data_IF_983284247391
#
_entry.id   IF_983284247391
#
_cell.length_a   1.000
_cell.length_b   1.000
_cell.length_c   1.000
_cell.angle_alpha   90.00
_cell.angle_beta   90.00
_cell.angle_gamma   90.00
#
_symmetry.space_group_name_H-M   'P 1'
#
loop_
_entity.id
_entity.type
_entity.pdbx_description
1 polymer ?
#
# COMPACT_ATOMS: atom_id res chain seq x y z
N UNK A 1 15.74 3.68 -5.81
CA UNK A 1 14.76 3.16 -5.21
C UNK A 1 14.49 1.65 -5.35
N UNK A 2 13.97 0.61 -4.44
CA UNK A 2 14.20 -0.44 -4.96
C UNK A 2 12.72 -1.20 -4.44
N UNK A 3 11.29 -1.06 -5.72
CA UNK A 3 10.03 -1.28 -5.26
C UNK A 3 9.52 -2.71 -5.45
N UNK A 4 10.33 -3.69 -5.60
CA UNK A 4 9.94 -5.08 -5.82
C UNK A 4 11.37 -5.68 -5.96
N UNK A 5 11.11 -7.02 -5.45
CA UNK A 5 12.48 -8.14 -5.22
C UNK A 5 11.60 -9.30 -6.19
N UNK A 6 12.36 -9.86 -6.76
CA UNK A 6 11.76 -11.30 -7.61
C UNK A 6 12.66 -12.41 -7.35
N UNK A 7 12.89 -13.40 -7.01
CA UNK A 7 14.05 -14.44 -6.87
C UNK A 7 13.77 -15.64 -6.69
N UNK A 8 14.59 -16.23 -6.40
CA UNK A 8 14.34 -18.01 -5.58
C UNK A 8 14.45 -17.50 -4.03
N UNK A 9 13.94 -17.80 -3.29
CA UNK A 9 13.75 -17.76 -1.56
C UNK A 9 14.84 -18.54 -0.90
N UNK A 10 16.16 -18.29 -0.49
CA UNK A 10 17.12 -19.00 -0.21
C UNK A 10 16.53 -18.94 1.58
N UNK A 11 16.50 -17.92 2.02
CA UNK A 11 16.75 -18.41 3.34
C UNK A 11 15.26 -17.60 4.02
N UNK A 12 14.52 -18.45 4.47
CA UNK A 12 12.90 -17.80 5.43
C UNK A 12 12.90 -18.26 6.95
N UNK A 13 13.25 -16.69 7.54
CA UNK A 13 12.83 -16.63 8.90
C UNK A 13 11.78 -16.07 8.83
N UNK A 14 11.20 -15.84 10.69
CA UNK A 14 10.41 -15.48 11.24
C UNK A 14 9.79 -13.63 10.63
N UNK A 15 11.43 -13.35 11.01
CA UNK A 15 11.35 -11.39 11.05
C UNK A 15 12.28 -11.10 9.68
N UNK A 16 12.86 -12.25 9.00
CA UNK A 16 13.07 -11.85 7.80
C UNK A 16 13.50 -12.88 6.58
N UNK A 17 13.71 -12.65 5.32
CA UNK A 17 13.97 -13.39 4.44
C UNK A 17 14.98 -12.99 3.54
N UNK A 18 15.44 -14.00 2.88
CA UNK A 18 16.56 -13.68 1.62
C UNK A 18 16.34 -14.19 0.03
N UNK A 19 16.08 -13.20 -0.73
CA UNK A 19 15.80 -13.86 -2.23
C UNK A 19 16.95 -13.49 -3.01
N UNK A 20 17.49 -14.61 -3.50
CA UNK A 20 18.52 -14.47 -4.63
C UNK A 20 17.36 -14.08 -5.99
N UNK A 21 18.45 -13.07 -6.28
CA UNK A 21 17.71 -12.89 -7.56
C UNK A 21 18.61 -13.58 -9.16
N UNK A 22 17.75 -13.47 -10.59
CA UNK A 22 18.20 -13.70 -11.32
C UNK A 22 19.67 -13.34 -12.07
N UNK A 23 19.77 -12.36 -11.51
CA UNK A 23 20.86 -11.53 -11.68
C UNK A 23 22.03 -11.80 -10.81
N UNK A 24 22.32 -12.68 -9.81
CA UNK A 24 22.75 -13.15 -9.06
C UNK A 24 23.10 -12.36 -7.82
N UNK A 25 21.88 -11.19 -7.46
CA UNK A 25 22.33 -10.36 -6.03
C UNK A 25 21.42 -10.85 -4.93
N UNK A 26 21.82 -11.71 -3.74
CA UNK A 26 21.21 -11.66 -2.82
C UNK A 26 20.58 -10.76 -1.82
N UNK A 27 18.76 -10.77 -2.19
CA UNK A 27 18.40 -9.17 -0.99
C UNK A 27 18.10 -10.19 0.38
N UNK A 28 18.18 -9.08 1.23
CA UNK A 28 17.85 -9.49 2.79
C UNK A 28 16.77 -8.65 2.96
N UNK A 29 15.90 -8.62 3.37
CA UNK A 29 14.33 -8.34 3.44
C UNK A 29 13.94 -8.43 4.88
N UNK A 30 13.44 -7.80 5.63
CA UNK A 30 12.66 -7.43 7.22
C UNK A 30 11.17 -7.86 6.68
N UNK A 31 10.47 -8.74 7.60
CA UNK A 31 9.17 -8.89 6.60
C UNK A 31 8.29 -8.99 8.04
N UNK A 32 6.84 -8.71 7.76
CA UNK A 32 6.24 -8.93 9.04
C UNK A 32 5.76 -10.19 8.84
N UNK A 33 5.10 -10.52 9.94
CA UNK A 33 4.15 -11.88 10.00
C UNK A 33 3.26 -12.48 8.67
N UNK A 34 2.77 -11.36 8.27
CA UNK A 34 1.53 -11.96 7.49
C UNK A 34 2.39 -12.08 6.34
N UNK A 35 3.68 -11.33 5.59
CA UNK A 35 4.27 -11.70 4.40
C UNK A 35 4.91 -13.30 4.61
N UNK A 36 5.75 -13.65 5.64
CA UNK A 36 6.13 -14.85 6.17
C UNK A 36 5.22 -16.74 5.89
N UNK A 37 4.24 -15.71 6.16
CA UNK A 37 2.50 -16.83 5.85
C UNK A 37 2.56 -17.03 4.64
N UNK A 38 2.27 -15.62 3.96
CA UNK A 38 2.13 -15.83 2.44
C UNK A 38 3.31 -16.53 1.52
N UNK A 39 4.65 -16.52 2.36
CA UNK A 39 5.42 -17.10 1.25
C UNK A 39 5.58 -18.52 0.55
N UNK A 40 5.89 -18.93 -0.15
CA UNK A 40 6.33 -20.09 -0.14
C UNK A 40 7.71 -20.85 0.44
N UNK A 41 7.87 -22.44 0.11
CA UNK A 41 8.76 -22.73 0.65
C UNK A 41 10.43 -22.41 0.33
N UNK A 42 11.26 -22.56 0.82
CA UNK A 42 12.30 -22.07 0.74
C UNK A 42 13.26 -23.12 -0.44
N UNK A 43 13.84 -22.46 -1.62
CA UNK A 43 13.72 -23.04 -2.93
C UNK A 43 13.08 -22.26 -3.89
N UNK A 44 11.79 -22.24 -3.65
CA UNK A 44 10.35 -21.61 -4.69
C UNK A 44 11.12 -20.14 -5.22
N UNK A 45 10.44 -20.12 -5.89
CA UNK A 45 10.64 -18.22 -6.33
C UNK A 45 8.96 -17.59 -5.75
N UNK A 46 9.80 -16.36 -5.52
CA UNK A 46 9.17 -15.46 -4.44
C UNK A 46 9.38 -14.01 -5.01
N UNK A 47 8.18 -13.35 -4.76
CA UNK A 47 7.80 -12.01 -5.17
C UNK A 47 7.39 -10.93 -3.98
N UNK A 48 8.53 -10.09 -3.55
CA UNK A 48 8.15 -9.09 -2.33
C UNK A 48 7.75 -7.68 -3.05
N UNK A 49 6.75 -6.93 -2.78
CA UNK A 49 7.21 -5.39 -2.70
C UNK A 49 7.90 -4.51 -1.50
N UNK A 50 8.44 -4.03 -1.82
CA UNK A 50 9.34 -3.43 -0.95
C UNK A 50 9.44 -2.05 -0.78
N UNK A 51 10.42 -1.32 0.24
CA UNK A 51 10.39 -0.10 1.10
C UNK A 51 11.74 -0.70 1.52
N UNK A 52 12.60 0.40 0.68
CA UNK A 52 14.16 0.88 1.41
C UNK A 52 13.50 2.17 2.72
N UNK A 53 14.30 1.80 3.47
CA UNK A 53 14.86 2.79 4.17
C UNK A 53 16.53 2.86 4.72
N UNK A 54 16.96 4.29 4.34
CA UNK A 54 18.16 4.71 4.36
C UNK A 54 18.29 5.56 5.07
N UNK A 55 19.07 4.95 6.14
CA UNK A 55 19.40 5.97 7.46
C UNK A 55 21.55 5.69 7.69
N UNK A 56 22.26 6.85 8.19
CA UNK A 56 23.55 7.14 7.73
C UNK A 56 24.30 6.10 8.96
N UNK A 57 23.68 5.26 9.82
CA UNK A 57 23.92 3.83 10.14
C UNK A 57 23.84 2.94 9.10
N UNK A 58 22.88 2.29 8.28
CA UNK A 58 22.55 1.43 7.13
C UNK A 58 21.07 1.56 6.04
N UNK A 59 21.65 0.57 5.56
CA UNK A 59 20.35 0.55 4.82
C UNK A 59 19.62 -0.63 5.25
N UNK A 60 18.44 -0.38 5.51
CA UNK A 60 17.39 -1.97 5.52
C UNK A 60 15.76 -1.98 4.62
N UNK A 61 16.16 -3.09 4.19
CA UNK A 61 14.92 -3.44 2.98
C UNK A 61 13.77 -4.01 3.76
N UNK A 62 12.76 -3.75 3.22
CA UNK A 62 11.29 -4.21 3.80
C UNK A 62 10.90 -5.04 2.84
N UNK A 63 10.05 -5.91 3.05
CA UNK A 63 9.31 -6.32 1.93
C UNK A 63 8.16 -7.03 2.55
N UNK A 64 6.97 -6.94 1.77
CA UNK A 64 5.57 -6.92 2.18
C UNK A 64 5.03 -7.90 1.02
N UNK A 65 3.91 -9.29 1.27
CA UNK A 65 2.89 -9.87 0.34
C UNK A 65 2.40 -8.78 -0.51
N UNK A 66 1.91 -8.01 -0.54
CA UNK A 66 1.55 -6.97 -1.02
C UNK A 66 1.25 -5.32 -1.24
N UNK A 67 1.50 -4.80 -2.18
CA UNK A 67 1.20 -3.01 -2.56
C UNK A 67 0.70 -2.70 -1.25
N UNK A 68 -0.63 -3.11 -1.03
CA UNK A 68 -1.28 -2.26 -0.14
C UNK A 68 -0.53 -2.86 1.43
N UNK A 69 -0.36 -3.77 1.97
CA UNK A 69 0.61 -3.72 2.99
C UNK A 69 1.51 -2.62 2.70
N UNK A 70 2.77 -2.56 1.98
CA UNK A 70 3.43 -2.24 1.79
C UNK A 70 3.17 0.10 2.28
N UNK A 71 2.14 -0.18 1.44
CA UNK A 71 1.02 1.44 1.70
C UNK A 71 1.08 1.56 2.94
N UNK A 72 0.17 0.56 3.41
CA UNK A 72 0.11 1.01 5.05
C UNK A 72 1.22 0.85 5.93
N UNK A 73 2.21 0.00 5.34
CA UNK A 73 3.88 0.33 6.55
C UNK A 73 4.14 1.61 6.64
N UNK A 74 4.39 2.49 5.17
CA UNK A 74 4.95 3.57 4.45
C UNK A 74 3.97 4.56 5.74
N UNK A 75 2.62 4.67 5.58
CA UNK A 75 1.79 5.66 6.05
C UNK A 75 2.22 5.39 7.24
N UNK A 76 2.43 4.79 8.20
CA UNK A 76 3.07 4.49 9.30
C UNK A 76 3.81 5.18 10.07
N UNK A 77 4.86 5.13 8.91
CA UNK A 77 6.16 5.31 9.32
C UNK A 77 5.83 7.19 9.34
N UNK A 78 5.26 7.77 8.94
CA UNK A 78 4.23 9.13 9.06
C UNK A 78 4.03 9.62 10.51
N UNK A 79 3.96 8.35 11.01
CA UNK A 79 3.45 8.90 12.47
C UNK A 79 4.80 9.17 13.53
N UNK A 80 4.20 10.17 14.52
CA UNK A 80 5.13 10.51 15.01
C UNK A 80 5.83 9.46 16.13
N UNK A 81 7.06 9.32 15.97
CA UNK A 81 7.62 8.16 17.22
C UNK A 81 7.42 6.81 17.04
N UNK A 82 7.34 6.72 15.43
CA UNK A 82 6.78 5.36 14.75
C UNK A 82 8.41 4.63 14.00
N UNK A 83 8.99 4.26 14.22
CA UNK A 83 10.29 3.84 13.73
C UNK A 83 9.60 2.45 12.60
N UNK A 84 10.83 1.82 11.82
CA UNK A 84 10.44 0.76 11.07
C UNK A 84 10.15 -0.31 11.67
N UNK A 85 11.14 -0.91 13.37
CA UNK A 85 10.71 -1.91 13.99
C UNK A 85 9.19 -2.14 14.71
N UNK A 86 8.57 -0.56 14.78
CA UNK A 86 7.26 -0.77 15.36
C UNK A 86 6.44 -0.66 14.42
N UNK A 87 6.72 -0.53 13.21
CA UNK A 87 5.27 -0.01 11.69
C UNK A 87 5.45 -1.83 11.83
N UNK A 88 6.54 -2.92 11.95
CA UNK A 88 6.24 -4.44 11.12
C UNK A 88 5.92 -4.78 12.29
N UNK A 89 5.61 -4.68 13.65
CA UNK A 89 5.31 -4.88 14.79
C UNK A 89 4.01 -4.79 14.97
N UNK A 90 3.29 -3.74 14.53
CA UNK A 90 1.99 -3.72 13.97
C UNK A 90 1.49 -4.22 12.88
N UNK A 91 1.92 -4.41 11.46
CA UNK A 91 1.59 -5.15 10.60
C UNK A 91 1.21 -6.86 10.81
N UNK A 92 2.74 -6.96 12.04
CA UNK A 92 3.03 -8.80 11.95
C UNK A 92 1.76 -9.28 13.42
N UNK A 93 1.17 -7.90 14.10
CA UNK A 93 0.40 -8.20 14.99
C UNK A 93 -1.04 -8.51 14.49
N UNK A 94 -1.33 -7.05 13.75
CA UNK A 94 -2.82 -6.66 13.06
C UNK A 94 -2.86 -7.16 11.49
N UNK A 95 -3.26 -7.20 10.81
CA UNK A 95 -3.78 -7.38 9.28
C UNK A 95 -3.46 -6.09 9.02
N UNK A 96 -2.82 -5.45 7.73
CA UNK A 96 -3.31 -4.30 6.91
C UNK A 96 -4.12 -3.48 6.71
N UNK A 97 -5.78 -4.42 6.65
CA UNK A 97 -6.62 -3.75 6.70
C UNK A 97 -7.40 -3.66 8.08
N UNK A 98 -7.33 -4.60 9.62
CA UNK A 98 -7.79 -4.78 10.70
C UNK A 98 -6.81 -3.41 11.25
N UNK A 99 -5.28 -2.79 10.98
CA UNK A 99 -4.90 -2.17 11.78
C UNK A 99 -5.39 -0.66 10.99
N UNK A 100 -5.37 -0.37 9.43
CA UNK A 100 -6.16 1.06 9.13
C UNK A 100 -8.05 0.52 9.43
N UNK A 101 -8.67 -0.18 9.84
CA UNK A 101 -9.62 -0.28 10.32
C UNK A 101 -9.95 0.66 12.12
N UNK A 102 -8.54 -0.40 12.53
CA UNK A 102 -8.63 -0.12 14.00
C UNK A 102 -8.42 1.65 14.15
N UNK A 103 -7.31 2.28 13.46
CA UNK A 103 -7.35 3.69 13.38
C UNK A 103 -7.99 4.97 12.58
N UNK A 104 -9.20 4.29 11.89
CA UNK A 104 -10.45 5.23 12.02
C UNK A 104 -11.38 5.40 12.53
N UNK A 105 -11.77 3.92 13.38
CA UNK A 105 -12.69 3.60 14.11
C UNK A 105 -12.11 4.42 15.85
N UNK A 106 -10.94 4.39 15.52
CA UNK A 106 -10.06 4.93 17.13
C UNK A 106 -10.42 3.97 17.70
N UNK A 107 -10.30 2.54 17.40
CA UNK A 107 -9.95 1.47 18.62
C UNK A 107 -8.88 1.36 18.98
N UNK A 108 -8.34 1.95 20.38
CA UNK A 108 -7.60 1.98 21.10
C UNK A 108 -7.08 0.51 21.75
N UNK A 109 -8.07 0.19 21.89
CA UNK A 109 -8.04 -1.45 22.76
C UNK A 109 -7.54 -2.30 21.65
N UNK A 110 -7.61 -2.36 20.71
CA UNK A 110 -7.24 -3.23 19.52
C UNK A 110 -5.46 -2.66 19.22
N UNK A 111 -5.49 -1.93 18.87
CA UNK A 111 -4.04 -0.85 18.61
C UNK A 111 -3.67 -1.37 20.08
N UNK A 112 -3.91 -1.47 21.41
CA UNK A 112 -2.92 -1.52 22.65
C UNK A 112 -2.61 -3.24 22.57
N UNK A 113 -2.85 -4.16 22.00
CA UNK A 113 -2.69 -5.74 21.71
C UNK A 113 -1.59 -6.05 21.09
N UNK A 114 -1.34 -4.69 20.29
CA UNK A 114 0.65 -4.82 20.01
C UNK A 114 1.22 -4.53 20.92
N UNK A 115 2.28 -5.05 21.02
CA UNK A 115 3.37 -5.17 22.16
C UNK A 115 3.98 -3.82 21.46
N UNK A 116 4.57 -2.77 22.93
CA UNK A 116 4.88 -1.68 22.84
C UNK A 116 4.04 -0.56 22.57
N UNK A 117 2.77 -0.86 22.44
CA UNK A 117 1.60 0.14 21.76
C UNK A 117 1.07 0.15 23.45
N UNK A 118 1.86 1.27 24.04
CA UNK A 118 0.60 1.61 25.60
C UNK A 118 -0.81 2.70 24.78
N UNK A 119 -1.62 2.98 25.99
CA UNK A 119 -2.95 3.48 25.78
C UNK A 119 -2.26 4.92 24.77
N UNK A 120 -1.55 6.11 25.48
CA UNK A 120 -0.79 7.01 24.79
C UNK A 120 -0.15 7.16 23.10
N UNK A 121 0.65 5.54 23.24
CA UNK A 121 1.07 5.52 21.57
C UNK A 121 -0.32 5.14 20.93
N UNK A 122 -1.11 4.79 20.89
CA UNK A 122 -2.10 4.49 20.32
C UNK A 122 -2.89 5.35 19.94
N UNK A 123 -3.41 6.13 20.91
CA UNK A 123 -4.12 7.78 20.44
C UNK A 123 -3.28 8.34 19.97
N UNK A 124 -1.87 8.59 19.61
CA UNK A 124 -1.11 9.64 18.77
C UNK A 124 -0.97 8.66 18.10
N UNK A 125 -1.07 7.56 17.36
CA UNK A 125 -1.48 6.78 16.19
C UNK A 125 -2.49 7.15 15.56
N UNK A 126 -3.46 7.41 16.38
CA UNK A 126 -5.04 7.47 15.52
C UNK A 126 -5.01 8.88 15.03
N UNK A 127 -4.42 9.60 16.25
CA UNK A 127 -3.92 11.06 15.64
C UNK A 127 -3.50 11.45 14.48
N UNK A 128 -2.03 10.84 14.09
CA UNK A 128 -1.50 11.32 13.20
C UNK A 128 -1.92 10.44 11.93
N UNK A 129 -2.65 9.40 12.13
CA UNK A 129 -3.04 8.49 10.59
C UNK A 129 -4.07 8.68 10.17
N UNK A 130 -5.38 9.03 11.23
CA UNK A 130 -6.53 9.34 10.64
C UNK A 130 -6.78 9.48 9.09
N UNK A 131 -6.65 10.57 8.92
CA UNK A 131 -6.82 11.50 7.95
C UNK A 131 -5.77 11.04 6.68
N UNK A 132 -4.20 10.23 6.83
CA UNK A 132 -3.86 9.83 6.12
C UNK A 132 -4.25 8.39 5.54
N UNK A 133 -4.82 7.65 6.24
CA UNK A 133 -5.36 6.44 5.72
C UNK A 133 -6.61 6.68 5.25
N UNK A 134 -7.01 7.35 5.11
CA UNK A 134 -8.42 7.58 4.95
C UNK A 134 -8.62 7.55 3.04
N UNK A 135 -7.20 7.70 2.34
CA UNK A 135 -7.37 7.64 0.98
C UNK A 135 -6.58 6.20 1.02
N UNK A 136 -6.05 5.34 1.52
CA UNK A 136 -5.33 3.96 1.48
C UNK A 136 -7.06 2.63 1.35
N UNK A 137 -8.34 2.85 1.48
CA UNK A 137 -9.37 2.54 1.47
C UNK A 137 -9.16 1.44 0.13
N UNK A 138 -9.14 0.26 0.48
CA UNK A 138 -9.46 -1.28 -0.10
C UNK A 138 -8.89 -0.66 -1.84
N UNK A 139 -8.13 -0.98 -2.21
CA UNK A 139 -8.02 -2.01 -3.27
C UNK A 139 -9.07 -3.13 -3.35
N UNK A 140 -9.98 -3.51 -4.35
CA UNK A 140 -10.74 -4.58 -4.75
C UNK A 140 -10.08 -5.64 -4.64
N UNK A 141 -9.70 -6.75 -3.98
CA UNK A 141 -9.27 -8.15 -4.19
C UNK A 141 -9.60 -8.27 -5.77
N UNK A 142 -8.87 -8.78 -6.72
CA UNK A 142 -8.74 -8.72 -8.09
C UNK A 142 -10.14 -9.81 -8.60
N UNK A 143 -11.23 -9.33 -8.39
CA UNK A 143 -12.92 -9.71 -8.72
C UNK A 143 -13.29 -9.11 -9.97
N UNK A 144 -14.15 -8.99 -10.65
CA UNK A 144 -14.92 -8.72 -11.40
C UNK A 144 -15.63 -7.47 -10.86
N UNK A 145 -15.09 -6.54 -11.55
CA UNK A 145 -14.66 -4.86 -10.98
C UNK A 145 -16.31 -4.49 -11.52
N UNK A 146 -16.75 -3.71 -10.46
CA UNK A 146 -18.24 -3.25 -11.02
C UNK A 146 -18.78 -2.55 -11.78
N UNK A 147 -19.98 -2.81 -12.83
CA UNK A 147 -19.58 -1.26 -13.75
C UNK A 147 -19.89 0.14 -13.15
N UNK A 148 -19.16 0.42 -13.34
CA UNK A 148 -19.03 2.10 -12.42
C UNK A 148 -17.93 2.59 -11.77
N UNK A 149 -16.42 1.69 -11.66
CA UNK A 149 -16.01 1.89 -11.16
C UNK A 149 -14.85 2.04 -11.85
N UNK A 150 -15.08 2.43 -13.19
CA UNK A 150 -13.73 3.39 -14.49
C UNK A 150 -13.88 4.78 -14.17
N UNK A 151 -15.34 5.02 -13.67
CA UNK A 151 -14.96 6.98 -13.75
C UNK A 151 -14.24 7.28 -12.49
N UNK A 152 -14.91 6.64 -11.11
CA UNK A 152 -13.61 7.20 -9.98
C UNK A 152 -12.20 7.53 -10.61
N UNK A 153 -11.60 5.99 -10.80
CA UNK A 153 -10.73 5.54 -11.35
C UNK A 153 -9.73 6.38 -12.36
N UNK A 154 -10.65 7.14 -13.29
CA UNK A 154 -10.34 8.25 -14.16
C UNK A 154 -10.19 9.67 -13.65
N UNK A 155 -11.11 10.38 -12.81
CA UNK A 155 -10.70 10.82 -11.57
C UNK A 155 -9.90 11.03 -10.83
N UNK A 156 -9.21 10.34 -10.13
CA UNK A 156 -7.96 10.35 -9.59
C UNK A 156 -6.94 9.87 -10.20
N UNK A 157 -6.70 9.68 -11.45
CA UNK A 157 -5.84 9.42 -12.42
C UNK A 157 -5.70 11.00 -12.49
N UNK A 158 -6.92 11.58 -13.35
CA UNK A 158 -6.85 13.49 -13.15
C UNK A 158 -5.78 13.99 -12.58
N UNK A 159 -6.60 13.63 -11.44
CA UNK A 159 -5.95 14.60 -9.45
C UNK A 159 -4.36 14.03 -9.91
N UNK A 160 -4.26 13.16 -9.83
CA UNK A 160 -2.74 12.70 -9.94
C UNK A 160 -2.37 13.49 -11.23
N UNK A 161 -2.86 13.95 -12.80
CA UNK A 161 -1.77 14.49 -13.18
C UNK A 161 -1.74 16.26 -13.15
N UNK A 162 -2.20 16.04 -11.58
CA UNK A 162 -2.25 18.10 -11.67
C UNK A 162 -3.20 18.55 -11.73
N UNK A 163 -4.43 17.69 -12.60
CA UNK A 163 -6.06 19.01 -12.54
C UNK A 163 -6.26 18.51 -11.10
N UNK A 164 -7.64 19.85 -10.97
CA UNK A 164 -8.46 19.99 -9.47
C UNK A 164 -8.88 18.98 -10.01
N UNK A 165 -9.96 18.25 -8.71
CA UNK A 165 -10.99 17.41 -8.21
C UNK A 165 -12.05 17.99 -9.65
N UNK A 166 -12.58 19.29 -9.55
CA UNK A 166 -13.76 20.13 -10.21
C UNK A 166 -13.40 19.73 -11.67
N UNK A 167 -12.19 20.14 -12.30
CA UNK A 167 -12.06 19.53 -13.33
C UNK A 167 -11.89 18.07 -13.90
N UNK A 168 -11.29 17.72 -13.17
CA UNK A 168 -11.33 15.89 -13.62
C UNK A 168 -12.71 15.17 -13.60
N UNK A 169 -13.53 15.61 -12.75
CA UNK A 169 -14.95 15.73 -12.74
C UNK A 169 -15.85 16.09 -13.64
N UNK A 170 -15.81 17.09 -14.20
CA UNK A 170 -16.44 17.85 -15.54
C UNK A 170 -15.75 17.21 -16.62
N UNK A 171 -14.48 16.61 -16.77
CA UNK A 171 -13.67 16.07 -17.77
C UNK A 171 -14.52 14.76 -17.89
N UNK A 172 -14.48 14.06 -17.04
CA UNK A 172 -14.70 12.48 -17.40
C UNK A 172 -16.26 12.30 -17.42
N UNK A 173 -17.32 13.25 -16.83
CA UNK A 173 -18.77 13.34 -17.13
C UNK A 173 -19.16 13.39 -18.47
N UNK A 174 -18.26 14.88 -18.92
CA UNK A 174 -18.25 14.95 -20.45
C UNK A 174 -17.97 13.62 -21.67
N UNK A 175 -17.34 12.75 -20.94
CA UNK A 175 -16.61 11.67 -21.62
C UNK A 175 -17.58 10.68 -21.69
N UNK A 176 -18.21 10.26 -20.59
CA UNK A 176 -19.11 9.86 -20.28
C UNK A 176 -20.49 9.77 -21.54
N UNK A 177 -20.96 10.93 -21.33
CA UNK A 177 -22.01 11.78 -22.20
C UNK A 177 -21.75 11.77 -23.44
N UNK A 178 -20.57 12.02 -24.24
CA UNK A 178 -20.75 11.91 -26.08
C UNK A 178 -20.20 10.41 -25.84
N UNK A 179 -20.19 9.50 -25.50
CA UNK A 179 -20.04 7.90 -25.99
C UNK A 179 -20.88 6.61 -25.37
N UNK A 180 -21.90 6.68 -24.82
CA UNK A 180 -22.73 6.06 -24.52
C UNK A 180 -22.87 4.79 -23.87
N UNK A 181 -21.42 4.10 -23.97
CA UNK A 181 -20.79 2.77 -23.83
C UNK A 181 -20.05 3.07 -22.28
N UNK A 182 -20.17 1.76 -21.68
CA UNK A 182 -19.11 1.17 -20.29
C UNK A 182 -18.05 1.43 -21.28
N UNK A 183 -16.66 2.42 -20.76
CA UNK A 183 -15.56 2.45 -21.50
C UNK A 183 -14.67 1.75 -19.95
N UNK A 184 -13.77 1.23 -20.37
CA UNK A 184 -12.80 1.06 -19.55
C UNK A 184 -11.96 2.23 -18.96
N UNK A 185 -11.78 2.60 -17.56
CA UNK A 185 -10.93 3.58 -17.42
C UNK A 185 -9.68 4.48 -18.05
N UNK A 186 -8.56 3.62 -18.52
CA UNK A 186 -7.98 4.26 -19.92
C UNK A 186 -8.76 4.69 -20.93
N UNK A 187 -9.97 4.51 -21.15
CA UNK A 187 -10.55 4.99 -22.67
C UNK A 187 -10.57 6.20 -21.76
N UNK A 188 -11.62 6.15 -20.88
CA UNK A 188 -12.13 7.44 -20.54
C UNK A 188 -11.26 7.86 -19.88
N UNK A 189 -9.48 8.29 -19.15
CA UNK A 189 -8.85 9.13 -18.57
C UNK A 189 -8.32 9.70 -20.43
N UNK A 190 -8.39 8.75 -21.32
CA UNK A 190 -7.32 9.36 -22.74
C UNK A 190 -8.72 10.60 -23.77
N UNK A 191 -9.78 10.04 -23.19
CA UNK A 191 -11.42 10.75 -23.86
C UNK A 191 -11.52 12.20 -22.61
N UNK A 192 -11.29 12.01 -21.33
CA UNK A 192 -11.31 13.46 -20.63
C UNK A 192 -10.41 14.10 -20.80
N UNK A 193 -8.86 13.31 -20.79
CA UNK A 193 -7.71 14.33 -21.16
C UNK A 193 -7.75 14.95 -23.04
N UNK A 194 -8.43 14.58 -23.72
CA UNK A 194 -8.49 15.39 -25.07
C UNK A 194 -9.26 16.76 -24.86
N UNK A 195 -10.71 16.55 -23.87
CA UNK A 195 -11.05 17.32 -23.11
C UNK A 195 -10.93 18.56 -22.62
N UNK A 196 -10.09 18.47 -21.88
CA UNK A 196 -9.23 19.72 -21.34
C UNK A 196 -7.93 20.23 -21.84
N UNK A 197 -7.92 19.64 -22.57
CA UNK A 197 -6.67 20.80 -23.73
C UNK A 197 -7.28 21.26 -24.79
N UNK A 198 -8.70 20.68 -25.13
CA UNK A 198 -9.53 21.71 -25.55
C UNK A 198 -10.21 23.35 -25.30
#
# INVERSE_FOLDING_TARGET
MISQVFGRLTTKELDHVEIMTEGGVGYELAIPLSAYEALPKVGETATLHTHLVVREDGWQLFGFSTPFERRVFRRVLDAKGVGPALALGLLSTLSAERLVRAIREKDIATLQSVPRVGRKKAEQLVLDLADKLDGLGGEPVAGPRPEGAGAEDAIRALVSLGYSLAEAEKAVRAALDSNGRAQSATELIRNALAKVRG
#
